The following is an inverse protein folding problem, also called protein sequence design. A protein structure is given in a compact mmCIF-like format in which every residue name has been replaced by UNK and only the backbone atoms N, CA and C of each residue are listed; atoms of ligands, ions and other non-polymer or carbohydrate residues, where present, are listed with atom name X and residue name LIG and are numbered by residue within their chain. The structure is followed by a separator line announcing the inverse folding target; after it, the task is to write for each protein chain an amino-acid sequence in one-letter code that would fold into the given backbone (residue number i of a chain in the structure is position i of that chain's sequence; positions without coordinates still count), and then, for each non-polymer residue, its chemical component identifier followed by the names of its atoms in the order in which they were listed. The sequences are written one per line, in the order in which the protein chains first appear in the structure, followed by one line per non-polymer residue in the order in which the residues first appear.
data_IF_019931013321
#
_entry.id   IF_019931013321
#
_cell.length_a   1.000
_cell.length_b   1.000
_cell.length_c   1.000
_cell.angle_alpha   90.00
_cell.angle_beta   90.00
_cell.angle_gamma   90.00
#
_symmetry.space_group_name_H-M   'P 1'
#
loop_
_entity.id
_entity.type
_entity.pdbx_description
1 polymer ?
#
# COMPACT_ATOMS: atom_id res chain seq x y z
N UNK A 1 -21.64 71.01 -16.90
CA UNK A 1 -20.25 70.48 -17.02
C UNK A 1 -19.55 70.70 -16.54
N UNK A 2 -18.37 70.07 -16.38
CA UNK A 2 -16.79 70.41 -15.69
C UNK A 2 -16.63 70.32 -14.13
N UNK A 3 -15.87 69.64 -12.95
CA UNK A 3 -14.59 69.65 -13.09
C UNK A 3 -14.23 70.85 -12.76
N UNK A 4 -13.24 71.05 -11.61
CA UNK A 4 -12.85 70.08 -10.41
C UNK A 4 -11.96 71.28 -9.48
N UNK A 5 -10.99 70.69 -8.43
CA UNK A 5 -9.86 71.22 -7.68
C UNK A 5 -9.68 70.85 -6.44
N UNK A 6 -8.57 70.53 -5.44
CA UNK A 6 -8.92 69.51 -4.12
C UNK A 6 -8.70 70.23 -3.41
N UNK A 7 -8.18 70.01 -1.96
CA UNK A 7 -6.98 69.68 -1.69
C UNK A 7 -6.50 68.27 -0.31
N UNK A 8 -5.42 68.39 -0.32
CA UNK A 8 -5.03 67.17 0.98
C UNK A 8 -5.65 67.87 2.52
N UNK A 9 -5.49 67.09 3.98
CA UNK A 9 -4.91 65.56 4.02
C UNK A 9 -5.97 65.76 4.87
N UNK A 10 -5.59 64.01 5.86
CA UNK A 10 -4.19 63.43 6.25
C UNK A 10 -4.35 62.01 6.94
N UNK A 11 -3.88 60.98 6.49
CA UNK A 11 -3.43 59.90 6.88
C UNK A 11 -4.84 59.33 8.55
N UNK A 12 -5.40 58.36 8.50
CA UNK A 12 -5.84 57.52 9.45
C UNK A 12 -5.55 56.11 9.38
N UNK A 13 -4.79 55.52 10.50
CA UNK A 13 -4.91 54.45 10.59
C UNK A 13 -6.37 53.73 11.04
N UNK A 14 -7.17 53.33 10.59
CA UNK A 14 -8.00 52.01 11.20
C UNK A 14 -7.92 50.81 10.55
N UNK A 15 -7.53 50.12 12.20
CA UNK A 15 -7.27 48.88 11.82
C UNK A 15 -8.92 48.41 12.90
N UNK A 16 -9.73 48.12 12.03
CA UNK A 16 -11.24 47.78 12.24
C UNK A 16 -11.41 46.25 12.70
N UNK A 17 -10.63 45.78 14.02
CA UNK A 17 -10.81 44.72 14.38
C UNK A 17 -12.69 44.23 14.51
N UNK A 18 -13.77 44.83 14.22
CA UNK A 18 -14.91 44.60 14.12
C UNK A 18 -15.37 43.86 12.93
N UNK A 19 -14.92 43.78 11.97
CA UNK A 19 -14.96 43.37 10.90
C UNK A 19 -14.87 41.73 10.82
N UNK A 20 -14.11 41.01 11.27
CA UNK A 20 -13.51 39.94 11.13
C UNK A 20 -14.17 39.01 12.18
N UNK A 21 -14.51 39.38 13.62
CA UNK A 21 -15.11 38.96 14.66
C UNK A 21 -16.46 38.79 14.31
N UNK A 22 -17.35 39.61 13.70
CA UNK A 22 -18.66 39.62 12.76
C UNK A 22 -19.12 38.12 11.84
N UNK A 23 -17.83 38.32 10.79
CA UNK A 23 -18.27 37.09 9.85
C UNK A 23 -17.65 35.62 10.79
N UNK A 24 -17.02 35.53 11.78
CA UNK A 24 -16.46 34.85 12.58
C UNK A 24 -17.71 34.27 13.05
N UNK A 25 -18.45 34.80 13.98
CA UNK A 25 -20.08 34.62 14.54
C UNK A 25 -20.78 33.90 12.96
N UNK A 26 -21.15 34.68 12.16
CA UNK A 26 -21.72 34.19 11.46
C UNK A 26 -21.74 33.29 10.99
N UNK A 27 -20.30 32.65 10.25
CA UNK A 27 -19.77 30.93 9.87
C UNK A 27 -20.29 30.21 11.13
N UNK A 28 -20.07 30.45 12.32
CA UNK A 28 -20.32 30.00 13.13
C UNK A 28 -21.51 28.95 13.71
N UNK A 29 -22.73 30.06 13.03
CA UNK A 29 -24.01 30.34 12.89
C UNK A 29 -24.26 29.55 11.90
N UNK A 30 -23.53 29.46 10.88
CA UNK A 30 -24.49 28.91 9.68
C UNK A 30 -23.69 27.08 9.92
N UNK A 31 -23.05 26.43 10.47
CA UNK A 31 -22.53 25.21 10.69
C UNK A 31 -22.30 24.51 12.14
N UNK A 32 -23.39 23.26 11.90
CA UNK A 32 -23.59 22.07 12.71
C UNK A 32 -22.82 21.77 13.60
N UNK A 33 -21.83 22.24 14.54
CA UNK A 33 -20.93 22.28 14.90
C UNK A 33 -21.27 21.36 16.43
N UNK A 34 -20.17 20.51 17.10
CA UNK A 34 -20.66 20.11 18.55
C UNK A 34 -20.15 21.10 19.31
N UNK A 35 -20.92 21.51 20.61
CA UNK A 35 -20.92 22.43 21.33
C UNK A 35 -19.54 22.28 22.32
N UNK A 36 -18.17 21.37 22.39
CA UNK A 36 -17.36 21.78 22.60
C UNK A 36 -16.40 22.26 21.99
N UNK A 37 -16.08 21.83 20.58
CA UNK A 37 -15.83 22.46 19.31
C UNK A 37 -15.52 23.71 19.32
N UNK A 38 -17.14 24.15 19.07
CA UNK A 38 -17.37 25.33 18.59
C UNK A 38 -17.36 26.31 20.04
N UNK A 39 -16.65 26.29 21.32
CA UNK A 39 -16.17 26.89 22.39
C UNK A 39 -14.65 27.35 22.61
N UNK A 40 -14.24 25.89 22.06
CA UNK A 40 -12.29 25.84 21.44
C UNK A 40 -12.13 26.80 20.94
N UNK A 41 -12.87 26.42 19.06
CA UNK A 41 -12.65 27.62 18.64
C UNK A 41 -12.87 29.01 18.71
N UNK A 42 -13.66 29.59 19.34
CA UNK A 42 -13.87 30.58 19.89
C UNK A 42 -12.93 31.39 20.93
N UNK A 43 -12.35 30.45 21.50
CA UNK A 43 -11.71 30.94 22.85
C UNK A 43 -10.34 31.09 22.03
N UNK A 44 -9.99 30.14 20.85
CA UNK A 44 -8.50 30.24 20.04
C UNK A 44 -8.37 31.76 19.09
N UNK A 45 -9.92 31.92 18.73
CA UNK A 45 -9.84 33.15 17.80
C UNK A 45 -9.81 34.26 18.93
N UNK A 46 -10.53 34.81 19.78
CA UNK A 46 -9.68 36.03 20.93
C UNK A 46 -8.22 35.79 21.62
N UNK A 47 -7.42 35.21 21.12
CA UNK A 47 -5.90 35.32 21.48
C UNK A 47 -4.70 35.40 20.19
N UNK A 48 -5.18 35.26 18.96
CA UNK A 48 -4.25 35.27 18.39
C UNK A 48 -4.47 36.40 16.94
N UNK A 49 -3.32 37.51 17.20
CA UNK A 49 -3.75 38.63 16.84
C UNK A 49 -3.27 39.05 15.48
N UNK A 50 -2.94 37.97 14.47
CA UNK A 50 -2.69 38.01 13.00
C UNK A 50 -3.28 36.69 12.33
N UNK A 51 -4.38 36.02 12.15
CA UNK A 51 -4.85 35.53 12.00
C UNK A 51 -5.60 35.11 11.07
N UNK A 52 -5.73 35.36 9.34
CA UNK A 52 -6.29 35.44 8.57
C UNK A 52 -6.96 34.66 8.16
N UNK A 53 -8.43 34.15 9.20
CA UNK A 53 -8.92 32.34 8.75
C UNK A 53 -10.14 32.45 7.65
N UNK A 54 -9.72 31.76 6.93
CA UNK A 54 -10.66 31.85 5.76
C UNK A 54 -11.47 30.73 5.83
N UNK A 55 -12.34 30.73 6.60
CA UNK A 55 -13.54 29.48 6.21
C UNK A 55 -14.30 29.53 4.93
N UNK A 56 -13.87 28.85 4.62
CA UNK A 56 -15.44 27.92 3.55
C UNK A 56 -16.47 26.90 4.29
N UNK A 57 -17.49 27.18 4.08
CA UNK A 57 -18.47 26.28 4.65
C UNK A 57 -19.56 25.82 3.41
N UNK A 58 -19.37 24.68 3.62
CA UNK A 58 -20.92 24.41 2.75
C UNK A 58 -21.98 23.41 4.23
N UNK A 59 -22.89 22.62 3.44
CA UNK A 59 -23.43 21.99 4.53
C UNK A 59 -23.22 20.66 5.34
N UNK A 60 -21.93 20.55 5.16
CA UNK A 60 -21.38 19.24 5.82
C UNK A 60 -19.64 19.52 6.17
N UNK A 61 -19.42 20.66 5.48
CA UNK A 61 -18.04 20.80 5.25
C UNK A 61 -16.94 22.04 6.23
N UNK A 62 -16.30 21.89 6.76
CA UNK A 62 -15.81 23.32 7.22
C UNK A 62 -13.65 22.91 6.53
N UNK A 63 -13.76 24.08 6.36
CA UNK A 63 -12.30 24.34 5.71
C UNK A 63 -11.76 25.35 6.67
N UNK A 64 -10.27 25.35 7.42
CA UNK A 64 -9.12 25.64 8.14
C UNK A 64 -7.85 25.81 7.27
N UNK A 65 -7.73 27.24 6.62
CA UNK A 65 -6.54 27.27 5.96
C UNK A 65 -5.99 28.57 6.71
N UNK A 66 -4.82 28.28 7.29
CA UNK A 66 -3.60 29.15 8.04
C UNK A 66 -2.31 29.61 7.02
N UNK A 67 -1.80 30.99 7.79
CA UNK A 67 -1.00 31.17 6.56
C UNK A 67 -0.34 32.06 8.00
N UNK A 68 0.87 31.17 8.21
CA UNK A 68 1.98 31.91 8.65
C UNK A 68 2.26 32.69 10.25
N UNK A 69 3.55 32.22 10.84
CA UNK A 69 4.27 32.55 11.77
C UNK A 69 3.60 32.78 13.33
N UNK A 70 3.47 31.69 13.71
CA UNK A 70 3.33 31.84 15.53
C UNK A 70 4.19 30.66 15.87
N UNK A 71 5.37 31.08 16.45
CA UNK A 71 6.06 29.39 17.76
C UNK A 71 5.27 29.49 18.44
N UNK A 72 4.86 28.35 19.24
CA UNK A 72 4.13 27.57 19.58
C UNK A 72 2.88 27.79 19.13
N UNK A 73 2.39 26.69 18.61
CA UNK A 73 1.26 25.52 18.57
C UNK A 73 0.56 24.81 19.77
N UNK A 74 1.66 24.34 19.85
CA UNK A 74 1.64 22.71 21.55
C UNK A 74 0.87 23.57 22.23
N UNK A 75 1.04 25.06 22.47
CA UNK A 75 0.16 24.95 23.72
C UNK A 75 -1.78 25.08 23.69
N UNK A 76 -1.94 24.33 22.13
CA UNK A 76 -3.64 25.32 22.26
C UNK A 76 -4.29 23.74 21.53
N UNK A 77 -3.61 22.97 21.02
CA UNK A 77 -4.38 21.97 20.43
C UNK A 77 -4.16 20.67 21.53
N UNK A 78 -2.87 20.38 22.16
CA UNK A 78 -2.69 18.98 22.45
C UNK A 78 -2.30 17.90 21.53
N UNK A 79 -2.41 16.28 22.20
CA UNK A 79 -2.48 15.26 21.43
C UNK A 79 -3.42 15.16 19.69
N UNK A 80 -4.06 16.20 19.42
CA UNK A 80 -5.04 15.79 18.55
C UNK A 80 -3.88 16.51 17.33
N UNK A 81 -2.86 17.14 16.94
CA UNK A 81 -1.95 16.69 15.92
C UNK A 81 -1.30 16.40 15.81
N UNK A 82 -1.18 15.37 14.81
CA UNK A 82 -0.21 14.66 14.13
C UNK A 82 1.27 15.61 13.53
N UNK A 83 1.82 16.67 14.79
CA UNK A 83 2.84 16.40 13.85
C UNK A 83 4.44 15.59 14.15
N UNK A 84 4.80 15.46 13.20
CA UNK A 84 6.31 14.62 13.24
C UNK A 84 7.31 15.40 14.02
N UNK A 85 7.90 15.10 15.20
CA UNK A 85 9.23 15.87 15.81
C UNK A 85 10.01 15.36 15.61
N UNK A 86 10.84 15.25 14.66
CA UNK A 86 11.50 14.26 13.70
C UNK A 86 12.33 15.16 12.94
N UNK A 87 13.21 16.49 13.69
CA UNK A 87 14.65 17.15 12.63
C UNK A 87 14.05 17.59 11.23
N UNK A 88 13.60 18.91 11.22
CA UNK A 88 13.44 19.97 10.28
C UNK A 88 14.64 21.57 11.10
N UNK A 89 15.72 21.23 11.53
CA UNK A 89 16.36 22.43 11.44
C UNK A 89 16.72 23.06 10.11
N UNK A 90 15.95 23.93 9.76
CA UNK A 90 15.91 24.94 8.44
C UNK A 90 15.44 24.31 7.08
N UNK A 91 14.26 24.28 7.01
CA UNK A 91 13.41 24.20 5.81
C UNK A 91 12.13 24.74 5.73
N UNK A 92 11.76 25.81 4.71
CA UNK A 92 10.73 26.20 4.53
C UNK A 92 9.78 25.98 3.57
N UNK A 93 9.35 24.78 3.84
CA UNK A 93 8.33 23.97 2.71
C UNK A 93 7.03 23.69 3.79
N UNK A 94 5.61 24.31 3.42
CA UNK A 94 4.76 23.52 3.84
C UNK A 94 3.40 23.01 3.09
N UNK A 95 3.66 22.07 2.61
CA UNK A 95 2.20 20.91 1.94
C UNK A 95 1.29 21.11 2.54
N UNK A 96 0.27 21.86 1.36
CA UNK A 96 -1.04 21.30 1.83
C UNK A 96 -1.89 20.60 1.07
N UNK A 97 -2.86 19.78 2.03
CA UNK A 97 -3.68 18.94 1.17
C UNK A 97 -5.09 19.43 1.08
N UNK A 98 -5.63 19.59 0.17
CA UNK A 98 -7.18 20.02 -0.05
C UNK A 98 -8.11 19.31 0.26
N UNK A 99 -9.24 19.82 0.19
CA UNK A 99 -10.58 18.39 0.35
C UNK A 99 -11.42 19.22 -0.32
N UNK A 100 -11.67 18.72 -1.28
CA UNK A 100 -12.83 18.61 -2.93
C UNK A 100 -14.27 17.65 -2.16
N UNK A 101 -14.82 17.50 -1.68
CA UNK A 101 -15.89 16.55 -1.60
C UNK A 101 -17.06 16.61 -2.88
N UNK A 102 -16.39 15.88 -3.68
CA UNK A 102 -17.37 15.55 -5.04
C UNK A 102 -16.07 14.26 -5.68
N UNK A 103 -15.92 13.24 -5.11
CA UNK A 103 -15.69 11.43 -5.54
C UNK A 103 -14.55 11.51 -6.44
N UNK A 104 -13.39 12.94 -7.01
CA UNK A 104 -12.34 12.83 -7.71
C UNK A 104 -11.04 14.35 -6.92
N UNK A 105 -9.97 13.55 -6.61
CA UNK A 105 -8.84 14.26 -6.39
C UNK A 105 -8.15 14.83 -6.95
N UNK A 106 -7.38 16.10 -6.62
CA UNK A 106 -6.65 16.74 -7.66
C UNK A 106 -5.18 16.89 -6.88
N UNK A 107 -3.90 16.64 -7.43
CA UNK A 107 -2.76 17.35 -6.65
C UNK A 107 -2.39 18.72 -7.04
N UNK A 108 -2.03 19.55 -6.48
CA UNK A 108 -1.09 20.82 -6.74
C UNK A 108 0.57 20.41 -6.37
N UNK A 109 1.12 21.18 -7.41
CA UNK A 109 2.36 21.16 -7.44
C UNK A 109 2.89 22.34 -7.55
N UNK A 110 3.93 23.35 -6.98
CA UNK A 110 4.15 24.21 -7.44
C UNK A 110 5.81 24.22 -7.25
N UNK A 111 6.35 24.04 -8.04
CA UNK A 111 7.97 24.37 -7.58
C UNK A 111 8.67 25.92 -7.63
N UNK A 112 8.76 25.93 -6.62
CA UNK A 112 9.99 27.29 -6.28
C UNK A 112 11.36 26.79 -6.25
N UNK A 113 11.67 27.38 -7.56
CA UNK A 113 13.32 27.41 -7.67
C UNK A 113 14.08 28.19 -7.04
N UNK A 114 14.81 28.07 -6.11
CA UNK A 114 15.44 28.83 -5.36
C UNK A 114 16.67 29.45 -5.79
N UNK A 115 16.43 31.03 -5.66
CA UNK A 115 17.44 31.59 -6.10
C UNK A 115 18.81 31.93 -5.64
N UNK A 116 19.55 30.83 -5.36
CA UNK A 116 20.63 30.96 -4.38
C UNK A 116 21.69 29.62 -4.98
N UNK A 117 22.08 30.26 -6.26
CA UNK A 117 23.21 29.55 -6.58
C UNK A 117 23.72 30.73 -7.53
N UNK A 118 24.87 30.79 -7.17
CA UNK A 118 25.90 31.60 -7.91
C UNK A 118 26.99 30.95 -8.75
N UNK A 119 27.38 31.05 -9.90
CA UNK A 119 28.25 30.64 -11.33
C UNK A 119 28.05 29.10 -11.71
N UNK A 120 27.81 29.44 -13.15
CA UNK A 120 27.99 28.79 -14.22
C UNK A 120 27.97 27.26 -14.57
N UNK A 121 27.00 27.57 -16.09
CA UNK A 121 27.10 26.39 -16.75
C UNK A 121 25.97 25.20 -16.53
N UNK A 122 24.83 24.97 -16.40
CA UNK A 122 23.70 24.45 -18.01
C UNK A 122 22.36 24.92 -17.92
N UNK A 123 22.15 24.47 -19.02
CA UNK A 123 20.99 25.49 -19.96
C UNK A 123 19.64 25.05 -19.11
N UNK A 124 19.11 25.96 -19.11
CA UNK A 124 17.31 25.52 -18.58
C UNK A 124 16.33 26.49 -19.47
N UNK A 125 15.52 26.09 -20.32
CA UNK A 125 15.07 27.19 -21.58
C UNK A 125 13.92 27.35 -20.81
N UNK A 126 13.78 28.90 -20.24
CA UNK A 126 12.84 29.73 -19.63
C UNK A 126 12.05 30.25 -20.41
N UNK A 127 10.62 29.92 -20.81
CA UNK A 127 9.68 30.33 -21.70
C UNK A 127 8.68 31.43 -20.69
N UNK A 128 9.55 32.94 -21.10
CA UNK A 128 8.82 34.35 -20.62
C UNK A 128 7.44 34.14 -19.74
N UNK A 129 8.06 34.68 -18.35
CA UNK A 129 7.02 35.17 -17.55
C UNK A 129 7.04 36.20 -17.77
N UNK A 130 5.39 36.58 -17.76
CA UNK A 130 4.26 37.74 -18.50
C UNK A 130 3.95 38.21 -16.24
N UNK A 131 4.64 39.38 -16.46
CA UNK A 131 4.06 40.36 -14.95
C UNK A 131 3.06 39.74 -14.21
N UNK A 132 3.07 39.33 -12.97
CA UNK A 132 1.97 39.56 -11.92
C UNK A 132 1.85 40.84 -11.43
N UNK A 133 2.09 41.63 -11.47
CA UNK A 133 1.65 42.88 -11.39
C UNK A 133 0.12 42.92 -10.07
N UNK A 134 0.45 43.83 -8.98
CA UNK A 134 -0.91 43.65 -8.35
C UNK A 134 -2.17 44.01 -8.81
N UNK A 135 -2.74 43.68 -8.78
CA UNK A 135 -3.83 43.52 -9.29
C UNK A 135 -5.41 43.22 -8.46
N UNK A 136 -5.70 44.18 -7.53
CA UNK A 136 -6.88 44.12 -7.20
C UNK A 136 -7.92 44.17 -8.19
N UNK A 137 -9.52 43.00 -7.86
CA UNK A 137 -9.62 42.50 -8.72
C UNK A 137 -10.14 41.72 -10.13
N UNK A 138 -8.92 40.37 -9.85
CA UNK A 138 -9.21 39.35 -10.57
C UNK A 138 -10.45 38.90 -10.13
N UNK A 139 -11.43 39.02 -11.16
CA UNK A 139 -12.83 37.52 -10.46
C UNK A 139 -12.31 36.41 -10.83
N UNK A 140 -13.04 35.31 -10.08
CA UNK A 140 -13.01 33.68 -9.62
C UNK A 140 -12.95 33.11 -11.07
N UNK A 141 -13.87 33.66 -12.01
CA UNK A 141 -14.01 33.10 -13.24
C UNK A 141 -12.65 32.40 -13.62
N UNK A 142 -11.24 33.18 -14.08
CA UNK A 142 -10.30 33.28 -14.05
C UNK A 142 -9.42 32.58 -13.27
N UNK A 143 -9.48 32.44 -12.13
CA UNK A 143 -8.82 31.04 -11.61
C UNK A 143 -9.34 29.94 -12.05
N UNK A 144 -10.76 29.66 -12.29
CA UNK A 144 -11.65 28.32 -12.72
C UNK A 144 -10.77 27.85 -13.49
N UNK A 145 -10.75 28.82 -14.97
CA UNK A 145 -9.87 28.16 -16.07
C UNK A 145 -8.07 28.14 -15.86
N UNK A 146 -7.92 28.70 -14.87
CA UNK A 146 -6.50 28.46 -14.42
C UNK A 146 -6.05 27.00 -14.12
N UNK A 147 -7.33 26.72 -13.21
CA UNK A 147 -7.52 24.66 -12.59
C UNK A 147 -7.79 23.76 -13.53
N UNK A 148 -8.62 24.33 -14.73
CA UNK A 148 -8.93 23.31 -16.01
C UNK A 148 -6.92 23.50 -16.36
N UNK A 149 -6.76 24.33 -16.52
CA UNK A 149 -5.03 24.23 -17.75
C UNK A 149 -4.31 23.93 -16.64
N UNK A 150 -4.39 23.48 -15.27
CA UNK A 150 -3.22 22.27 -14.79
C UNK A 150 -3.37 21.24 -15.68
N UNK A 151 -2.39 20.77 -16.47
CA UNK A 151 -2.60 18.98 -16.98
C UNK A 151 -2.62 18.19 -15.46
N UNK A 152 -3.91 17.53 -15.84
CA UNK A 152 -4.51 16.44 -15.42
C UNK A 152 -3.60 15.33 -15.48
N UNK A 153 -2.59 14.99 -14.73
CA UNK A 153 -2.15 14.00 -15.44
C UNK A 153 -2.83 12.75 -14.73
N UNK A 154 -3.36 12.16 -15.97
CA UNK A 154 -4.50 10.93 -15.23
C UNK A 154 -3.39 9.73 -15.24
N UNK A 155 -3.35 9.39 -13.85
CA UNK A 155 -2.74 8.39 -13.17
C UNK A 155 -3.47 7.20 -13.94
N UNK A 156 -3.87 6.21 -14.43
CA UNK A 156 -4.33 4.70 -14.73
C UNK A 156 -4.14 4.54 -13.03
N UNK A 157 -5.24 4.53 -13.13
CA UNK A 157 -6.27 3.82 -11.63
C UNK A 157 -6.71 2.38 -11.85
N UNK A 158 -6.05 1.09 -11.89
CA UNK A 158 -6.87 0.46 -11.79
C UNK A 158 -7.87 0.00 -11.28
N UNK A 159 -8.91 -0.91 -11.81
CA UNK A 159 -10.53 -0.90 -11.88
C UNK A 159 -11.08 -0.92 -10.41
N UNK A 160 -9.95 -2.05 -10.00
CA UNK A 160 -10.14 -2.43 -8.68
C UNK A 160 -9.30 -1.98 -7.54
N UNK A 161 -8.84 -0.55 -8.07
CA UNK A 161 -8.30 0.54 -6.51
C UNK A 161 -9.76 1.78 -6.75
N UNK A 162 -10.59 1.92 -6.02
CA UNK A 162 -11.10 3.22 -5.74
C UNK A 162 -10.41 4.53 -5.44
N UNK A 163 -9.02 4.35 -5.22
CA UNK A 163 -8.40 5.88 -5.43
C UNK A 163 -6.69 4.98 -5.92
N UNK A 164 -6.28 5.91 -6.98
CA UNK A 164 -4.94 5.73 -7.33
C UNK A 164 -4.03 5.43 -6.07
N UNK A 165 -3.25 4.69 -6.42
CA UNK A 165 -1.86 4.20 -5.41
C UNK A 165 -2.26 4.51 -4.01
N UNK A 166 -3.30 4.05 -3.71
CA UNK A 166 -3.52 3.36 -1.98
C UNK A 166 -3.55 1.98 -1.79
N UNK A 167 -2.73 1.79 -1.06
CA UNK A 167 -2.20 0.63 -0.27
C UNK A 167 -2.31 0.10 1.13
N UNK A 168 -2.75 -0.95 1.34
CA UNK A 168 -2.93 -1.60 2.53
C UNK A 168 -1.41 -2.28 3.22
N UNK A 169 -1.00 -2.06 3.92
CA UNK A 169 0.28 -2.78 4.62
C UNK A 169 -0.36 -3.94 5.27
N UNK A 170 -0.30 -5.22 5.25
CA UNK A 170 -0.73 -5.85 6.49
C UNK A 170 0.26 -7.08 7.11
N UNK A 171 0.64 -6.60 7.89
CA UNK A 171 1.65 -7.98 8.78
C UNK A 171 1.19 -9.40 9.13
N UNK A 172 1.60 -10.17 8.68
CA UNK A 172 1.17 -11.31 9.21
C UNK A 172 2.32 -12.82 9.48
N UNK A 173 2.73 -12.04 11.01
CA UNK A 173 4.67 -12.80 11.35
C UNK A 173 3.74 -14.23 11.83
N UNK A 174 3.82 -15.11 10.61
CA UNK A 174 2.98 -16.27 11.18
C UNK A 174 4.23 -17.75 11.07
N UNK A 175 4.58 -17.96 11.77
CA UNK A 175 6.13 -18.85 11.74
C UNK A 175 5.51 -21.01 12.18
N UNK A 176 4.47 -21.50 12.11
CA UNK A 176 3.97 -22.56 12.45
C UNK A 176 3.33 -23.10 11.36
N UNK A 177 3.84 -22.37 10.13
CA UNK A 177 3.75 -23.89 9.12
C UNK A 177 5.21 -24.32 8.81
N UNK A 178 5.95 -24.11 9.38
CA UNK A 178 7.51 -24.54 9.41
C UNK A 178 8.21 -24.80 10.33
N UNK A 179 9.10 -25.71 10.36
CA UNK A 179 9.68 -25.92 11.83
C UNK A 179 10.90 -24.65 12.69
N UNK A 180 11.10 -24.05 11.90
CA UNK A 180 12.21 -22.51 12.20
C UNK A 180 11.06 -21.59 12.48
N UNK A 181 11.81 -21.02 14.12
CA UNK A 181 11.45 -19.88 14.08
C UNK A 181 12.38 -18.45 13.30
N UNK A 182 12.11 -17.22 13.38
CA UNK A 182 12.82 -15.98 12.63
C UNK A 182 11.79 -15.19 11.60
N UNK A 183 10.95 -16.57 10.83
CA UNK A 183 10.19 -15.60 9.84
C UNK A 183 9.05 -14.76 10.65
N UNK A 184 8.78 -15.04 11.48
CA UNK A 184 7.89 -14.34 12.08
C UNK A 184 8.47 -12.36 12.70
N UNK A 185 9.40 -12.49 12.46
CA UNK A 185 10.11 -11.09 12.26
C UNK A 185 10.77 -10.29 10.74
N UNK A 186 10.20 -11.34 10.07
CA UNK A 186 10.45 -10.53 8.35
C UNK A 186 9.22 -9.40 8.08
N UNK A 187 8.34 -9.57 8.65
CA UNK A 187 7.54 -8.26 8.65
C UNK A 187 7.66 -7.37 9.48
N UNK A 188 8.86 -7.28 10.85
CA UNK A 188 9.18 -5.90 11.56
C UNK A 188 10.52 -5.44 10.61
N UNK A 189 11.52 -6.62 10.08
CA UNK A 189 12.44 -6.48 9.16
C UNK A 189 12.43 -5.54 8.04
N UNK A 190 11.54 -6.19 7.36
CA UNK A 190 11.05 -5.06 6.26
C UNK A 190 10.30 -3.76 6.37
N UNK A 191 9.60 -3.54 7.30
CA UNK A 191 9.30 -2.26 7.85
C UNK A 191 10.65 -1.63 8.20
N UNK A 192 11.54 -1.93 9.08
CA UNK A 192 12.73 -1.03 9.42
C UNK A 192 13.74 -1.18 8.30
N UNK A 193 13.54 -1.80 7.00
CA UNK A 193 14.30 -1.47 5.62
C UNK A 193 13.83 -0.76 5.14
N UNK A 194 12.73 0.32 5.58
CA UNK A 194 12.33 1.42 4.95
C UNK A 194 11.05 1.37 4.04
N UNK A 195 10.27 0.45 4.26
CA UNK A 195 9.23 0.52 3.06
C UNK A 195 8.41 0.79 3.40
N UNK A 196 7.65 1.95 4.05
CA UNK A 196 6.74 2.94 4.67
C UNK A 196 7.65 3.92 3.21
N UNK A 197 8.90 4.55 3.54
CA UNK A 197 9.34 5.52 3.30
C UNK A 197 9.47 5.35 1.74
N UNK A 198 9.76 4.09 1.04
CA UNK A 198 10.08 3.97 -0.23
C UNK A 198 8.84 4.02 -1.33
N UNK A 199 7.06 3.17 -0.48
CA UNK A 199 5.64 3.78 -0.83
C UNK A 199 5.47 5.39 -0.34
N UNK A 200 5.88 5.77 0.34
CA UNK A 200 5.74 6.96 0.12
C UNK A 200 6.30 8.32 -0.91
N UNK A 201 7.91 8.16 -1.37
CA UNK A 201 8.19 8.59 -2.49
C UNK A 201 7.88 8.37 -3.40
N UNK A 202 7.49 6.97 -3.76
CA UNK A 202 6.59 6.48 -4.54
C UNK A 202 5.16 7.72 -5.18
N UNK A 203 4.86 8.41 -4.19
CA UNK A 203 3.81 8.72 -4.00
C UNK A 203 2.62 7.79 -3.77
N UNK A 204 2.51 6.86 -2.99
CA UNK A 204 1.31 5.72 -1.89
C UNK A 204 0.92 6.56 -0.97
N UNK A 205 -0.28 6.41 -0.85
CA UNK A 205 -1.13 6.76 0.29
C UNK A 205 -1.16 4.75 0.99
N UNK A 206 -0.21 4.70 1.80
CA UNK A 206 -0.21 3.67 2.72
C UNK A 206 -0.84 3.36 3.60
N UNK A 207 -1.73 2.49 3.94
CA UNK A 207 -2.60 2.17 5.17
C UNK A 207 -2.08 1.39 5.91
N UNK A 208 -1.47 1.61 7.48
CA UNK A 208 -0.41 0.29 8.09
C UNK A 208 -1.86 -0.33 8.89
N UNK A 209 -2.37 -1.25 8.52
CA UNK A 209 -3.20 -2.53 9.30
C UNK A 209 -2.02 -2.47 10.94
N UNK A 210 -1.16 -2.63 10.64
CA UNK A 210 -0.16 -3.28 11.63
C UNK A 210 -0.28 -5.39 11.29
N UNK A 211 0.54 -5.76 12.80
CA UNK A 211 0.76 -6.97 12.40
C UNK A 211 -0.80 -8.22 13.20
N UNK A 212 -1.38 -8.86 12.18
CA UNK A 212 -2.23 -9.68 12.71
C UNK A 212 -1.39 -10.91 14.17
N UNK A 213 -1.88 -10.73 15.16
CA UNK A 213 -1.87 -11.63 16.37
C UNK A 213 -2.17 -12.91 16.21
N UNK A 214 -1.44 -13.97 16.38
CA UNK A 214 -1.51 -15.60 16.03
C UNK A 214 -1.36 -16.39 17.52
N UNK A 215 -2.52 -17.18 17.74
CA UNK A 215 -2.01 -18.11 18.46
C UNK A 215 -1.25 -18.90 18.46
N UNK A 216 -0.32 -19.43 19.47
CA UNK A 216 0.47 -20.56 19.22
C UNK A 216 0.04 -22.26 19.35
N UNK A 217 0.64 -22.80 18.89
CA UNK A 217 0.29 -24.16 19.28
C UNK A 217 -0.20 -24.69 20.42
N UNK A 218 -0.83 -25.06 20.84
CA UNK A 218 -1.48 -25.51 22.35
C UNK A 218 -1.52 -27.57 21.81
N UNK A 219 -1.06 -27.94 23.54
CA UNK A 219 -1.21 -29.70 23.60
C UNK A 219 -2.86 -30.15 22.94
N UNK A 220 -3.60 -29.33 23.31
CA UNK A 220 -5.27 -29.56 22.51
C UNK A 220 -6.19 -29.11 21.35
N UNK A 221 -5.10 -28.59 20.55
CA UNK A 221 -5.37 -28.00 19.27
C UNK A 221 -5.94 -29.45 18.75
N UNK A 222 -7.06 -29.50 17.81
CA UNK A 222 -7.34 -30.15 16.65
C UNK A 222 -6.23 -30.93 16.03
N UNK A 223 -6.31 -32.29 15.46
CA UNK A 223 -5.04 -32.83 15.14
C UNK A 223 -5.45 -33.92 13.72
N UNK A 224 -4.83 -33.60 12.54
CA UNK A 224 -5.20 -34.12 11.21
C UNK A 224 -5.30 -35.84 11.37
N UNK A 225 -6.03 -36.18 11.02
CA UNK A 225 -6.39 -37.70 11.30
C UNK A 225 -6.09 -38.78 9.58
N UNK A 226 -6.42 -37.62 9.11
CA UNK A 226 -6.14 -38.55 7.33
C UNK A 226 -4.89 -38.95 6.94
N UNK A 227 -4.71 -39.20 5.78
CA UNK A 227 -3.67 -39.99 5.48
C UNK A 227 -2.40 -39.26 5.38
N UNK A 228 -1.01 -39.50 6.08
CA UNK A 228 -0.05 -38.68 5.51
C UNK A 228 0.08 -37.90 6.66
N UNK A 229 0.37 -36.90 6.47
CA UNK A 229 0.94 -35.79 7.49
C UNK A 229 0.79 -34.17 7.20
N UNK A 230 0.31 -33.64 8.47
CA UNK A 230 -0.02 -32.16 8.49
C UNK A 230 0.09 -31.61 9.87
N UNK A 231 1.11 -30.67 10.25
CA UNK A 231 1.84 -30.01 10.70
C UNK A 231 1.07 -28.83 11.91
N UNK A 232 0.46 -28.52 12.70
CA UNK A 232 -0.35 -27.32 13.50
C UNK A 232 -1.82 -27.35 12.85
N UNK A 233 -2.32 -27.95 11.71
CA UNK A 233 -3.32 -27.42 10.93
C UNK A 233 -4.14 -26.77 11.37
N UNK A 234 -5.12 -27.01 12.79
CA UNK A 234 -5.70 -25.54 13.44
C UNK A 234 -5.50 -24.80 13.98
N UNK A 235 -4.01 -24.62 13.91
CA UNK A 235 -2.73 -23.47 13.89
C UNK A 235 -2.87 -22.42 12.69
N UNK A 236 -2.66 -22.84 11.78
CA UNK A 236 -2.40 -22.59 10.49
C UNK A 236 -3.70 -22.12 9.58
N UNK A 237 -4.79 -23.39 9.69
CA UNK A 237 -6.38 -22.97 9.41
C UNK A 237 -6.49 -21.33 9.86
N UNK A 238 -6.54 -21.65 11.16
CA UNK A 238 -7.27 -20.81 11.75
C UNK A 238 -6.52 -19.05 11.71
N UNK A 239 -5.55 -19.01 11.68
CA UNK A 239 -4.58 -17.74 11.09
C UNK A 239 -4.56 -17.56 9.95
N UNK A 240 -4.59 -18.61 9.05
CA UNK A 240 -5.73 -18.10 7.39
C UNK A 240 -6.53 -17.38 7.46
N UNK A 241 -7.77 -17.53 8.26
CA UNK A 241 -9.25 -17.53 8.46
C UNK A 241 -9.04 -15.97 8.79
N UNK A 242 -7.63 -15.39 9.86
CA UNK A 242 -7.83 -14.40 10.25
C UNK A 242 -7.21 -13.38 9.02
N UNK A 243 -6.15 -13.91 8.28
CA UNK A 243 -5.43 -13.34 7.40
C UNK A 243 -6.41 -13.20 6.22
N UNK A 244 -7.47 -14.21 5.87
CA UNK A 244 -8.47 -14.08 5.22
C UNK A 244 -9.53 -13.08 4.87
N UNK A 245 -9.75 -12.62 6.20
CA UNK A 245 -10.73 -11.55 6.94
C UNK A 245 -10.39 -10.46 6.51
N UNK A 246 -8.88 -9.91 6.97
CA UNK A 246 -8.56 -8.44 7.09
C UNK A 246 -7.77 -8.16 5.29
N UNK A 247 -7.69 -9.38 4.64
CA UNK A 247 -7.31 -9.03 2.96
C UNK A 247 -8.76 -8.87 2.44
N UNK A 248 -10.01 -9.59 2.50
CA UNK A 248 -10.89 -9.20 1.90
C UNK A 248 -11.36 -7.95 2.26
N UNK A 249 -11.38 -7.57 3.37
CA UNK A 249 -11.86 -5.78 3.88
C UNK A 249 -10.85 -4.70 3.43
N UNK A 250 -10.13 -4.67 3.08
CA UNK A 250 -8.97 -3.99 2.62
C UNK A 250 -9.07 -4.26 0.86
N UNK A 251 -9.32 -5.23 0.65
CA UNK A 251 -9.92 -5.83 -1.43
C UNK A 251 -10.83 -5.35 -1.35
N UNK A 252 -12.23 -5.18 -0.35
CA UNK A 252 -13.29 -4.72 -0.44
C UNK A 252 -13.69 -3.25 -0.56
N UNK A 253 -12.32 -2.92 0.38
CA UNK A 253 -12.48 -1.29 0.36
C UNK A 253 -11.50 -0.93 -0.90
N UNK A 254 -11.57 -1.58 -1.93
CA UNK A 254 -10.64 -1.39 -2.95
C UNK A 254 -8.95 -0.07 -3.07
N UNK A 255 -8.62 -1.10 -2.18
CA UNK A 255 -6.83 -1.26 -2.17
C UNK A 255 -5.92 -2.08 -2.27
N UNK A 256 -5.05 -1.91 -2.76
CA UNK A 256 -3.42 -3.25 -3.04
C UNK A 256 -3.60 -3.14 -1.90
N UNK A 257 -3.45 -4.84 -1.62
CA UNK A 257 -3.26 -5.67 -0.46
C UNK A 257 -1.90 -6.21 -0.58
N UNK A 258 -0.74 -5.25 0.59
CA UNK A 258 0.77 -5.91 0.31
C UNK A 258 0.53 -6.66 1.91
N UNK A 259 0.83 -8.08 1.68
CA UNK A 259 1.44 -8.41 2.90
C UNK A 259 2.83 -9.19 3.24
N UNK A 260 3.35 -8.23 4.27
CA UNK A 260 4.11 -8.79 4.63
C UNK A 260 4.23 -9.94 5.71
N UNK A 261 4.69 -11.41 5.11
CA UNK A 261 4.98 -12.43 5.71
C UNK A 261 5.75 -13.28 6.76
N UNK A 262 5.48 -14.05 7.29
CA UNK A 262 6.65 -15.13 7.78
C UNK A 262 6.67 -16.22 6.86
N UNK A 263 6.03 -17.69 7.14
CA UNK A 263 6.03 -18.57 6.68
C UNK A 263 5.03 -18.15 5.31
N UNK A 264 5.31 -19.32 4.27
CA UNK A 264 4.59 -19.15 3.08
C UNK A 264 3.03 -19.70 3.06
N UNK A 265 2.37 -20.52 4.33
CA UNK A 265 1.85 -20.47 4.48
C UNK A 265 0.56 -19.78 4.63
N UNK A 266 0.88 -18.67 5.22
CA UNK A 266 -0.05 -17.49 4.82
C UNK A 266 -1.09 -17.12 3.43
N UNK A 267 -0.24 -18.17 2.66
CA UNK A 267 -0.38 -17.75 0.60
C UNK A 267 -2.04 -18.02 0.78
N UNK A 268 -3.12 -18.80 1.46
CA UNK A 268 -4.01 -19.54 1.86
C UNK A 268 -4.71 -18.20 2.08
N UNK A 269 -4.44 -17.50 2.96
CA UNK A 269 -5.20 -16.40 3.60
C UNK A 269 -5.45 -15.42 2.51
N UNK A 270 -4.47 -15.09 2.69
CA UNK A 270 -3.98 -13.77 1.56
C UNK A 270 -4.77 -13.99 0.24
N UNK A 271 -4.52 -15.25 -0.63
CA UNK A 271 -5.22 -15.27 -1.69
C UNK A 271 -6.67 -16.10 -1.24
N UNK A 272 -7.12 -16.16 -0.67
CA UNK A 272 -8.50 -16.33 -0.23
C UNK A 272 -9.04 -15.36 -0.35
N UNK A 273 -8.61 -14.35 0.47
CA UNK A 273 -9.65 -12.73 0.70
C UNK A 273 -9.55 -12.21 -0.84
N UNK A 274 -8.43 -12.37 -1.58
CA UNK A 274 -8.88 -11.79 -2.69
C UNK A 274 -9.42 -12.58 -3.53
N UNK A 275 -9.84 -14.07 -3.71
CA UNK A 275 -10.69 -14.90 -4.45
C UNK A 275 -11.90 -14.26 -3.76
N UNK A 276 -12.48 -14.16 -2.90
CA UNK A 276 -13.60 -13.49 -2.05
C UNK A 276 -14.43 -12.51 -2.78
N UNK A 277 -13.18 -11.63 -3.22
CA UNK A 277 -13.70 -10.20 -4.10
C UNK A 277 -13.52 -10.18 -5.38
N UNK A 278 -12.39 -11.22 -6.02
CA UNK A 278 -12.14 -11.62 -7.58
C UNK A 278 -12.00 -12.63 -7.69
N UNK A 279 -12.80 -13.40 -8.06
CA UNK A 279 -12.52 -15.16 -8.10
C UNK A 279 -12.23 -15.61 -8.79
N UNK A 280 -12.04 -14.54 -10.24
CA UNK A 280 -11.07 -14.44 -11.82
C UNK A 280 -9.45 -14.31 -11.29
N UNK A 281 -9.21 -14.02 -9.68
CA UNK A 281 -7.62 -13.58 -9.82
C UNK A 281 -6.49 -14.39 -10.54
N UNK A 282 -5.64 -14.14 -10.80
CA UNK A 282 -4.78 -14.81 -11.27
C UNK A 282 -3.34 -14.78 -10.37
N UNK A 283 -2.85 -15.82 -10.02
CA UNK A 283 -1.31 -16.28 -9.21
C UNK A 283 -0.45 -16.04 -9.77
N UNK A 284 0.57 -15.06 -9.64
CA UNK A 284 2.17 -15.33 -10.06
C UNK A 284 2.92 -16.07 -8.70
N UNK A 285 3.13 -17.53 -8.88
CA UNK A 285 4.03 -17.53 -7.93
C UNK A 285 5.46 -17.70 -7.83
N UNK A 286 6.34 -16.62 -7.23
CA UNK A 286 7.53 -16.83 -7.79
C UNK A 286 8.32 -17.15 -6.86
N UNK A 287 8.73 -18.41 -6.88
CA UNK A 287 9.16 -19.62 -5.78
C UNK A 287 10.02 -20.29 -5.69
N UNK A 288 11.61 -21.12 -5.28
CA UNK A 288 11.78 -22.24 -5.72
C UNK A 288 10.84 -23.19 -5.79
N UNK A 289 10.26 -23.26 -4.72
CA UNK A 289 9.24 -24.53 -4.44
C UNK A 289 7.84 -24.40 -5.13
N UNK A 290 6.93 -25.66 -5.27
CA UNK A 290 6.01 -25.51 -6.01
C UNK A 290 4.64 -25.55 -5.09
N UNK A 291 5.07 -25.65 -3.66
CA UNK A 291 3.82 -25.77 -2.23
C UNK A 291 2.23 -26.18 -2.80
N UNK A 292 2.47 -27.14 -3.25
CA UNK A 292 1.17 -27.99 -4.07
C UNK A 292 1.26 -28.87 -2.98
N UNK A 293 2.48 -29.64 -2.32
CA UNK A 293 1.62 -30.97 -1.40
C UNK A 293 0.55 -31.25 -0.78
N UNK A 294 0.13 -32.53 -0.93
CA UNK A 294 -0.89 -32.46 0.02
C UNK A 294 -0.73 -33.50 1.24
N UNK A 295 -1.20 -32.78 2.33
CA UNK A 295 -1.22 -33.87 3.87
C UNK A 295 -0.45 -35.29 3.68
N UNK A 296 -1.30 -35.79 2.44
CA UNK A 296 -1.27 -37.56 2.10
C UNK A 296 0.36 -37.81 1.30
N UNK A 297 0.53 -36.79 0.30
CA UNK A 297 2.11 -36.61 -0.18
C UNK A 297 3.84 -35.68 0.40
N UNK A 298 3.27 -34.68 1.13
CA UNK A 298 4.09 -34.62 1.66
C UNK A 298 5.25 -35.49 2.64
N UNK A 299 5.88 -35.31 2.42
CA UNK A 299 7.45 -36.05 3.15
C UNK A 299 8.04 -35.42 4.81
N UNK A 300 7.44 -34.11 4.54
CA UNK A 300 7.87 -33.28 5.63
C UNK A 300 6.62 -33.02 6.95
N UNK A 301 5.45 -33.04 6.24
CA UNK A 301 4.08 -32.51 6.91
C UNK A 301 4.44 -31.03 7.23
N UNK A 302 5.12 -30.14 6.95
CA UNK A 302 4.85 -28.97 7.01
C UNK A 302 4.06 -28.45 5.78
N UNK A 303 3.14 -27.46 6.42
CA UNK A 303 2.23 -26.38 5.87
C UNK A 303 2.58 -25.03 4.94
N UNK A 304 3.38 -24.95 5.00
CA UNK A 304 4.02 -23.72 4.46
C UNK A 304 4.27 -24.47 2.74
N UNK A 305 4.91 -25.87 2.59
CA UNK A 305 4.78 -26.27 1.72
C UNK A 305 3.46 -27.32 0.74
N UNK A 306 2.55 -26.44 1.39
CA UNK A 306 0.81 -26.80 1.04
C UNK A 306 -0.17 -25.65 0.78
N UNK A 307 0.20 -24.56 0.79
CA UNK A 307 -0.89 -23.77 0.42
C UNK A 307 -1.70 -23.84 -0.79
N UNK A 308 -1.20 -23.92 -2.48
CA UNK A 308 -1.72 -24.27 -3.48
C UNK A 308 -2.83 -25.66 -3.45
N UNK A 309 -2.48 -26.55 -2.40
CA UNK A 309 -3.42 -27.27 -2.48
C UNK A 309 -4.35 -27.47 -1.91
N UNK A 310 -4.40 -26.43 -0.89
CA UNK A 310 -5.70 -26.12 -0.07
C UNK A 310 -6.57 -25.23 -0.82
N UNK A 311 -5.89 -23.92 -1.36
CA UNK A 311 -6.65 -23.23 -2.36
C UNK A 311 -7.50 -23.90 -3.80
N UNK A 312 -6.61 -25.22 -4.47
CA UNK A 312 -6.97 -25.31 -5.90
C UNK A 312 -7.79 -26.70 -5.23
N UNK A 313 -8.20 -27.03 -4.07
CA UNK A 313 -9.00 -28.30 -3.53
C UNK A 313 -8.40 -29.66 -4.18
N UNK A 314 -7.26 -29.66 -4.04
CA UNK A 314 -6.62 -30.87 -4.07
C UNK A 314 -6.44 -31.74 -2.70
N UNK A 315 -6.61 -30.98 -1.80
CA UNK A 315 -7.00 -31.17 -0.53
C UNK A 315 -8.91 -31.00 0.03
N UNK A 316 -9.33 -31.59 0.06
CA UNK A 316 -10.56 -31.56 1.12
C UNK A 316 -10.88 -30.70 2.22
N UNK A 317 -10.79 -29.23 2.17
CA UNK A 317 -11.01 -28.28 3.59
C UNK A 317 -11.11 -28.85 5.02
N UNK A 318 -12.39 -29.98 4.78
CA UNK A 318 -12.83 -30.08 5.84
C UNK A 318 -12.36 -31.06 6.75
N UNK A 319 -11.75 -31.73 5.99
CA UNK A 319 -10.90 -33.03 6.24
C UNK A 319 -9.53 -32.39 7.17
N UNK A 320 -9.00 -31.34 7.15
CA UNK A 320 -7.97 -30.75 7.89
C UNK A 320 -8.66 -30.01 8.33
N UNK A 321 -8.84 -29.73 10.19
CA UNK A 321 -9.11 -28.95 11.23
C UNK A 321 -8.27 -27.36 11.09
N UNK A 322 -9.00 -26.54 10.73
CA UNK A 322 -9.18 -25.20 11.01
C UNK A 322 -9.50 -24.36 9.49
N UNK A 323 -9.65 -25.69 8.59
CA UNK A 323 -9.95 -25.30 7.11
C UNK A 323 -10.99 -24.95 6.29
N UNK A 324 -12.38 -25.49 7.37
CA UNK A 324 -13.87 -25.92 6.83
C UNK A 324 -13.99 -24.36 6.33
N UNK A 325 -13.56 -22.86 6.58
CA UNK A 325 -14.03 -22.07 6.21
C UNK A 325 -13.87 -21.56 5.25
N UNK A 326 -12.81 -21.94 4.00
CA UNK A 326 -12.41 -22.49 2.54
C UNK A 326 -13.56 -23.02 1.92
N UNK A 327 -13.91 -23.65 2.61
CA UNK A 327 -15.64 -23.76 1.63
C UNK A 327 -16.40 -22.64 1.01
N UNK A 328 -16.44 -21.50 1.66
CA UNK A 328 -17.12 -20.54 1.19
C UNK A 328 -16.17 -19.56 0.25
N UNK A 329 -15.35 -19.95 0.09
CA UNK A 329 -13.97 -19.52 -0.81
C UNK A 329 -14.08 -19.87 -2.54
N UNK A 330 -14.34 -19.04 -3.66
CA UNK A 330 -14.09 -19.59 -4.81
C UNK A 330 -12.81 -20.55 -4.93
N UNK A 331 -12.82 -21.29 -5.43
CA UNK A 331 -11.67 -22.38 -5.38
C UNK A 331 -10.53 -22.12 -6.78
N UNK A 332 -9.53 -22.19 -6.53
CA UNK A 332 -8.22 -21.43 -7.56
C UNK A 332 -8.66 -22.20 -8.71
N UNK A 333 -8.67 -22.50 -9.80
CA UNK A 333 -8.37 -23.44 -10.96
C UNK A 333 -6.75 -23.37 -11.03
N UNK A 334 -6.14 -24.14 -10.67
CA UNK A 334 -4.79 -24.04 -11.00
C UNK A 334 -4.44 -24.53 -12.57
N UNK A 335 -4.99 -24.86 -13.35
CA UNK A 335 -5.23 -25.13 -14.81
C UNK A 335 -4.74 -23.82 -15.95
N UNK A 336 -5.58 -22.79 -15.06
CA UNK A 336 -6.29 -21.69 -15.95
C UNK A 336 -5.35 -20.40 -15.08
N UNK A 337 -5.55 -20.25 -13.74
CA UNK A 337 -5.20 -19.33 -12.73
C UNK A 337 -4.39 -18.97 -12.18
N UNK A 338 -3.19 -19.68 -12.26
CA UNK A 338 -1.99 -20.08 -11.67
C UNK A 338 -0.56 -20.23 -12.73
N UNK A 339 0.46 -19.49 -12.34
CA UNK A 339 1.62 -20.01 -12.60
C UNK A 339 2.96 -19.69 -11.69
N UNK A 340 3.53 -20.80 -12.24
CA UNK A 340 5.10 -20.64 -11.46
C UNK A 340 6.36 -20.01 -11.88
N UNK A 341 7.46 -19.16 -11.68
CA UNK A 341 7.86 -18.30 -11.65
C UNK A 341 8.90 -19.10 -10.57
N UNK A 342 10.70 -19.17 -11.32
CA UNK A 342 11.67 -19.38 -10.23
C UNK A 342 11.93 -21.18 -10.07
N UNK A 343 10.95 -22.01 -10.22
CA UNK A 343 10.99 -23.25 -9.03
C UNK A 343 12.18 -24.21 -10.08
N UNK A 344 13.09 -24.67 -8.73
CA UNK A 344 14.12 -25.56 -9.41
C UNK A 344 14.17 -26.76 -8.07
N UNK A 345 13.48 -26.26 -6.97
CA UNK A 345 13.63 -27.74 -5.96
C UNK A 345 12.15 -28.33 -6.23
N UNK A 346 11.66 -28.97 -6.85
CA UNK A 346 10.25 -29.52 -6.65
C UNK A 346 10.38 -31.07 -6.14
N UNK A 347 9.05 -31.50 -5.63
CA UNK A 347 9.03 -32.85 -4.91
C UNK A 347 8.57 -33.78 -6.06
N UNK A 348 9.00 -35.16 -6.03
CA UNK A 348 8.34 -35.88 -7.20
C UNK A 348 6.67 -35.79 -7.02
N UNK A 349 5.98 -35.85 -6.44
CA UNK A 349 4.51 -36.11 -6.58
C UNK A 349 3.95 -34.50 -7.08
N UNK A 350 4.67 -33.28 -6.27
CA UNK A 350 4.39 -31.80 -6.62
C UNK A 350 4.27 -31.80 -8.37
N UNK A 351 5.46 -32.49 -9.05
CA UNK A 351 5.53 -32.56 -10.77
C UNK A 351 4.96 -33.30 -11.29
N UNK A 352 4.14 -34.12 -10.45
CA UNK A 352 3.18 -35.06 -11.25
C UNK A 352 1.95 -34.41 -10.94
N UNK A 353 1.88 -33.75 -9.80
CA UNK A 353 0.40 -32.79 -9.96
C UNK A 353 0.27 -31.89 -11.11
N UNK A 354 0.90 -31.29 -11.08
CA UNK A 354 1.72 -30.38 -12.21
C UNK A 354 1.14 -30.30 -13.64
N UNK A 355 1.40 -31.76 -13.55
CA UNK A 355 1.62 -32.80 -15.14
C UNK A 355 -0.20 -32.57 -15.28
N UNK A 356 -0.38 -33.47 -13.87
CA UNK A 356 -1.91 -33.78 -14.19
C UNK A 356 -2.87 -32.92 -14.34
N UNK A 357 -2.63 -31.82 -13.35
CA UNK A 357 -3.73 -30.46 -14.08
C UNK A 357 -3.64 -29.46 -15.06
N UNK A 358 -2.17 -29.88 -15.55
CA UNK A 358 -1.72 -28.57 -16.95
C UNK A 358 -1.14 -27.10 -16.10
N UNK A 359 -0.85 -27.30 -15.34
CA UNK A 359 -0.40 -26.07 -14.24
C UNK A 359 0.88 -25.19 -15.19
N UNK A 360 0.82 -24.47 -15.52
CA UNK A 360 1.84 -23.70 -16.39
C UNK A 360 3.21 -23.31 -15.31
N UNK A 361 4.57 -23.64 -15.65
CA UNK A 361 5.36 -23.66 -14.94
C UNK A 361 6.68 -23.09 -15.25
N UNK A 362 7.01 -22.18 -15.00
CA UNK A 362 9.01 -21.46 -16.02
C UNK A 362 9.60 -22.32 -14.32
N UNK A 363 10.55 -22.70 -14.69
CA UNK A 363 11.61 -23.53 -14.05
C UNK A 363 12.36 -22.52 -14.52
N UNK A 364 14.20 -22.18 -13.37
CA UNK A 364 14.64 -21.59 -13.80
C UNK A 364 15.87 -22.27 -14.99
N UNK A 365 15.12 -23.31 -15.22
CA UNK A 365 16.07 -23.59 -17.31
C UNK A 365 15.51 -23.16 -17.95
N UNK A 366 14.27 -22.42 -17.82
CA UNK A 366 13.43 -21.81 -18.83
C UNK A 366 14.06 -20.11 -18.69
N UNK A 367 14.09 -19.61 -17.16
CA UNK A 367 14.30 -18.26 -17.05
C UNK A 367 16.01 -18.79 -17.86
N UNK A 368 16.77 -19.37 -18.08
CA UNK A 368 17.87 -19.61 -18.73
C UNK A 368 17.90 -19.79 -19.95
N UNK A 369 17.07 -20.26 -20.72
CA UNK A 369 16.83 -20.21 -22.16
C UNK A 369 16.16 -19.06 -22.84
N UNK A 370 14.98 -18.74 -22.34
CA UNK A 370 14.45 -17.59 -22.68
C UNK A 370 14.42 -16.19 -22.31
N UNK A 371 15.42 -16.08 -20.97
CA UNK A 371 15.09 -14.74 -20.20
C UNK A 371 14.32 -14.48 -19.67
N UNK A 372 14.00 -13.93 -18.15
CA UNK A 372 12.88 -13.41 -17.39
C UNK A 372 12.23 -12.24 -18.36
N UNK A 373 12.39 -11.95 -19.42
CA UNK A 373 11.39 -10.98 -20.08
C UNK A 373 10.55 -11.74 -20.70
N UNK A 374 11.48 -13.08 -21.55
CA UNK A 374 10.28 -14.00 -21.91
C UNK A 374 9.47 -15.00 -21.73
N UNK A 375 9.92 -15.38 -20.54
CA UNK A 375 9.04 -15.42 -19.24
C UNK A 375 7.93 -15.17 -18.77
N UNK A 376 7.99 -13.98 -18.80
CA UNK A 376 7.54 -12.92 -17.68
C UNK A 376 6.05 -12.74 -18.83
N UNK A 377 6.34 -12.61 -19.99
CA UNK A 377 5.09 -12.39 -21.05
C UNK A 377 4.50 -13.39 -21.25
N UNK A 378 5.16 -14.66 -21.54
CA UNK A 378 4.51 -16.21 -21.64
C UNK A 378 3.57 -16.46 -20.21
N UNK A 379 4.20 -15.66 -19.33
CA UNK A 379 3.45 -16.14 -18.05
C UNK A 379 1.87 -15.11 -17.82
N UNK A 380 2.12 -14.24 -18.25
CA UNK A 380 0.66 -12.49 -18.24
C UNK A 380 0.34 -13.12 -19.52
N UNK A 381 0.87 -13.39 -20.59
CA UNK A 381 -0.23 -14.25 -21.67
C UNK A 381 -0.83 -15.10 -21.05
N UNK A 382 -0.64 -16.10 -20.42
CA UNK A 382 -1.31 -17.25 -19.91
C UNK A 382 -2.43 -17.10 -18.55
N UNK A 383 -2.14 -15.54 -18.07
CA UNK A 383 -3.13 -15.37 -17.12
C UNK A 383 -4.10 -14.23 -17.78
N UNK A 384 -3.95 -13.74 -19.07
CA UNK A 384 -5.18 -12.58 -19.80
C UNK A 384 -5.16 -11.09 -19.09
N UNK A 385 -6.36 -11.01 -18.99
CA UNK A 385 -6.73 -9.41 -18.58
C UNK A 385 -7.01 -9.74 -17.21
N UNK A 386 -7.03 -10.26 -16.17
CA UNK A 386 -7.47 -10.47 -15.18
C UNK A 386 -6.90 -9.98 -13.79
N UNK A 387 -7.59 -9.31 -13.13
CA UNK A 387 -6.90 -8.74 -11.29
C UNK A 387 -5.71 -10.74 -11.00
N UNK A 388 -4.28 -9.47 -10.85
CA UNK A 388 -3.31 -10.62 -10.15
C UNK A 388 -2.91 -10.09 -8.77
N UNK A 389 -2.39 -11.47 -8.45
CA UNK A 389 -1.89 -11.64 -6.89
C UNK A 389 -0.10 -11.99 -6.64
N UNK A 390 0.44 -11.59 -6.68
CA UNK A 390 1.77 -11.64 -6.79
C UNK A 390 2.49 -12.28 -5.35
N UNK A 391 2.42 -14.09 -5.30
CA UNK A 391 2.98 -14.36 -3.86
C UNK A 391 4.63 -14.57 -4.23
N UNK A 392 5.04 -13.82 -3.56
CA UNK A 392 6.59 -13.94 -3.84
C UNK A 392 7.42 -14.22 -2.44
N UNK A 393 8.11 -15.37 -3.01
CA UNK A 393 9.17 -16.26 -1.83
C UNK A 393 10.15 -15.16 -2.22
N UNK A 394 10.93 -14.86 -1.18
CA UNK A 394 12.19 -14.34 -1.44
C UNK A 394 13.08 -15.12 -1.55
N UNK A 395 13.40 -16.34 -1.03
CA UNK A 395 14.21 -17.80 -1.48
C UNK A 395 13.97 -18.12 -3.21
N UNK A 396 13.44 -17.34 -3.64
CA UNK A 396 12.39 -17.77 -5.60
C UNK A 396 14.49 -17.21 -5.89
N UNK A 397 14.44 -16.02 -5.32
CA UNK A 397 16.49 -15.19 -5.49
C UNK A 397 17.33 -16.54 -5.17
N UNK A 398 18.12 -16.84 -5.86
CA UNK A 398 19.48 -17.11 -5.17
C UNK A 398 20.02 -16.42 -3.83
N UNK A 399 20.49 -17.46 -3.46
CA UNK A 399 21.17 -17.45 -1.29
C UNK A 399 21.99 -16.34 -1.85
N UNK A 400 23.05 -16.12 -2.65
CA UNK A 400 24.09 -15.16 -3.21
C UNK A 400 23.23 -13.54 -2.82
N UNK A 401 22.13 -13.31 -2.96
CA UNK A 401 21.13 -12.22 -3.21
C UNK A 401 19.92 -12.11 -1.39
N UNK A 402 19.79 -13.11 -1.65
CA UNK A 402 18.59 -13.46 -0.54
C UNK A 402 18.89 -14.41 0.75
N UNK A 403 20.01 -14.43 1.40
CA UNK A 403 20.72 -15.31 2.31
C UNK A 403 19.94 -15.76 3.24
N UNK A 404 18.97 -14.72 3.56
CA UNK A 404 18.28 -14.65 5.20
C UNK A 404 16.86 -15.38 4.76
N UNK A 405 16.56 -16.81 4.44
CA UNK A 405 15.70 -18.01 4.06
C UNK A 405 15.75 -18.52 4.49
N UNK A 406 14.52 -19.75 5.13
CA UNK A 406 14.50 -20.89 5.54
C UNK A 406 14.91 -22.30 4.45
N UNK A 407 14.57 -22.35 3.54
CA UNK A 407 15.01 -23.00 2.71
C UNK A 407 15.63 -22.64 1.14
N UNK A 408 16.86 -22.04 1.42
CA UNK A 408 17.74 -21.92 0.55
C UNK A 408 18.11 -22.94 -0.95
N UNK A 409 17.78 -22.56 -2.07
CA UNK A 409 18.19 -23.20 -2.99
C UNK A 409 19.07 -22.57 -3.94
N UNK A 410 20.38 -23.20 -4.39
CA UNK A 410 20.86 -22.54 -5.17
C UNK A 410 20.20 -22.48 -6.47
N UNK A 411 21.19 -21.33 -7.58
CA UNK A 411 20.69 -21.38 -8.96
C UNK A 411 19.72 -20.32 -8.90
N UNK A 412 18.86 -19.69 -8.18
CA UNK A 412 18.03 -18.86 -8.35
C UNK A 412 17.48 -17.49 -8.91
N UNK A 413 16.79 -16.95 -9.41
CA UNK A 413 16.68 -15.81 -9.83
C UNK A 413 17.96 -14.15 -8.95
N UNK A 414 18.81 -13.61 -9.88
CA UNK A 414 19.58 -12.28 -9.75
C UNK A 414 18.62 -12.16 -9.63
N UNK A 415 19.19 -10.39 -8.29
CA UNK A 415 18.49 -9.22 -8.24
C UNK A 415 17.83 -8.47 -9.62
N UNK A 416 18.51 -8.86 -11.00
CA UNK A 416 17.55 -7.82 -11.95
C UNK A 416 16.51 -8.82 -12.52
N UNK A 417 16.54 -10.23 -12.17
CA UNK A 417 15.41 -10.51 -12.47
C UNK A 417 14.26 -10.64 -11.55
N UNK A 418 14.75 -10.91 -10.42
CA UNK A 418 13.98 -11.03 -9.14
C UNK A 418 13.02 -9.34 -9.54
N UNK A 419 13.91 -8.26 -9.92
CA UNK A 419 12.80 -7.25 -9.83
C UNK A 419 12.75 -6.92 -10.81
N UNK A 420 12.96 -7.31 -12.45
CA UNK A 420 12.34 -7.48 -13.61
C UNK A 420 10.51 -8.53 -13.44
N UNK A 421 10.27 -9.36 -12.53
CA UNK A 421 9.15 -9.79 -11.98
C UNK A 421 8.40 -8.59 -11.63
N UNK A 422 8.67 -8.16 -10.44
CA UNK A 422 7.72 -7.33 -10.06
C UNK A 422 7.17 -5.81 -11.20
N UNK A 423 8.61 -5.35 -11.96
CA UNK A 423 8.21 -4.30 -12.60
C UNK A 423 7.45 -4.95 -13.84
N UNK A 424 7.40 -5.97 -14.54
CA UNK A 424 6.39 -6.30 -15.28
C UNK A 424 5.01 -6.96 -14.91
N UNK A 425 4.48 -7.48 -13.74
CA UNK A 425 3.53 -7.38 -12.77
C UNK A 425 2.72 -5.88 -12.57
N UNK A 426 4.16 -4.84 -12.29
CA UNK A 426 3.43 -3.86 -12.59
C UNK A 426 2.79 -3.02 -13.31
N UNK A 427 3.41 -3.23 -14.43
CA UNK A 427 3.20 -2.48 -15.76
C UNK A 427 1.98 -3.02 -16.52
N UNK A 428 1.93 -3.88 -15.94
CA UNK A 428 0.52 -4.53 -16.66
C UNK A 428 -0.69 -4.15 -15.99
N UNK A 429 -0.84 -3.07 -15.03
CA UNK A 429 -2.22 -2.07 -14.36
C UNK A 429 -3.06 -3.19 -13.84
N UNK A 430 -2.53 -4.64 -13.62
CA UNK A 430 -3.36 -5.25 -13.07
C UNK A 430 -3.19 -6.34 -11.89
N UNK A 431 -2.01 -5.47 -11.03
CA UNK A 431 -1.92 -6.47 -9.41
C UNK A 431 -2.83 -5.16 -8.53
N UNK A 432 -3.66 -6.55 -7.91
CA UNK A 432 -4.11 -6.08 -6.46
C UNK A 432 -3.80 -6.39 -5.27
N UNK A 433 -2.86 -7.18 -5.30
CA UNK A 433 -1.97 -7.80 -3.78
C UNK A 433 -1.33 -8.63 -4.36
N UNK A 434 -0.12 -8.36 -3.35
CA UNK A 434 1.25 -8.94 -3.50
C UNK A 434 1.45 -9.29 -2.33
N UNK A 435 2.38 -10.85 -1.92
CA UNK A 435 2.97 -10.96 -0.96
C UNK A 435 4.34 -11.41 -0.65
N UNK A 436 4.87 -10.55 0.36
CA UNK A 436 6.28 -11.32 0.34
C UNK A 436 6.30 -12.15 1.72
N UNK A 437 7.27 -13.08 1.81
CA UNK A 437 7.75 -14.46 2.34
C UNK A 437 8.83 -14.80 2.54
N UNK A 438 8.71 -15.98 3.80
CA UNK A 438 9.88 -16.34 4.01
C UNK A 438 11.40 -15.54 4.71
N UNK A 439 11.44 -14.50 4.25
CA UNK A 439 12.38 -13.50 4.89
C UNK A 439 12.63 -14.08 6.55
N UNK A 440 13.40 -14.21 6.82
CA UNK A 440 14.10 -14.77 8.15
C UNK A 440 15.65 -13.98 8.64
N UNK A 441 15.33 -12.94 9.74
CA UNK A 441 16.76 -11.94 9.24
C UNK A 441 17.49 -12.91 10.33
N UNK A 442 17.07 -13.48 11.28
CA UNK A 442 17.99 -14.80 11.91
C UNK A 442 18.70 -15.70 11.18
N UNK A 443 18.85 -15.89 9.88
CA UNK A 443 19.54 -16.35 8.79
C UNK A 443 20.53 -15.50 8.74
N UNK A 444 22.04 -15.50 8.92
CA UNK A 444 23.12 -14.34 8.54
C UNK A 444 23.47 -14.96 7.32
N UNK A 445 23.35 -15.57 6.47
CA UNK A 445 23.99 -16.09 4.68
C UNK A 445 25.31 -17.09 5.18
N UNK A 446 25.65 -17.39 6.28
CA UNK A 446 26.42 -18.79 6.58
C UNK A 446 25.86 -19.93 5.94
N UNK A 447 26.18 -20.63 4.49
CA UNK A 447 25.49 -21.65 4.62
C UNK A 447 26.74 -23.02 4.63
#
# INVERSE_FOLDING_TARGET
MSRLTPPEAPHRRLAEKGHEQAAIEQVLRAVTLEPALRAELQAAATTTVNARLHIVSDANTVFIAEILQANDLTAVFGDRIFTNPGRFDNVQELHFFLACGLDRWCTLSCCCCDDDANDDDDVCHATKTSELASSAGMGWGKVRSGIDAVHRVEVDCPEFLKEPKTCAIVGAPFTYGQPRYGVDNGPEALRDAGLMEALLRLGWRAYEHGDITFESPARGNPRYEGPGSCKHPYVVGEANRQIAEVCEEHAREGRFVLTLGGDHSIGVGTIAGQLLVRPETGVIWVDAHADINTPALSGSGNMHGMPLAFLSRLVAPEEVPGFDWLKRVPALDPSTQLVYIGLRDVDKPERDIIRQHNIKAFTMSHVDKFGIGKVMEMALDHLGERPLHLSYDIDACDPAIAPSTGTAVRGGLTYREAHYVAEAANETHRLASMDLVEVNPTFNGEM
#
